data_IF_688674368722
#
_entry.id   IF_688674368722
#
_cell.length_a   1.000
_cell.length_b   1.000
_cell.length_c   1.000
_cell.angle_alpha   90.00
_cell.angle_beta   90.00
_cell.angle_gamma   90.00
#
_symmetry.space_group_name_H-M   'P 1'
#
loop_
_entity.id
_entity.type
_entity.pdbx_description
1 polymer ?
#
# COMPACT_ATOMS: atom_id res chain seq x y z
N UNK A 1 -40.30 -12.83 -28.67
CA UNK A 1 -41.01 -11.38 -29.35
C UNK A 1 -41.20 -10.97 -27.63
N UNK A 2 -40.95 -9.92 -27.48
CA UNK A 2 -41.33 -8.75 -26.09
C UNK A 2 -42.27 -8.54 -26.42
N UNK A 3 -43.59 -8.49 -25.66
CA UNK A 3 -45.16 -7.97 -26.02
C UNK A 3 -44.88 -6.90 -25.24
N UNK A 4 -44.15 -6.00 -25.80
CA UNK A 4 -44.12 -4.15 -25.26
C UNK A 4 -45.23 -3.38 -25.67
N UNK A 5 -46.63 -3.05 -25.24
CA UNK A 5 -47.49 -2.11 -25.09
C UNK A 5 -46.53 -0.49 -25.13
N UNK A 6 -46.77 0.15 -25.85
CA UNK A 6 -46.21 1.11 -26.04
C UNK A 6 -46.91 1.83 -25.45
N UNK A 7 -47.30 2.23 -24.40
CA UNK A 7 -47.61 3.16 -23.50
C UNK A 7 -47.47 4.92 -23.66
N UNK A 8 -47.64 5.68 -24.50
CA UNK A 8 -47.42 7.07 -24.24
C UNK A 8 -46.50 7.49 -22.63
N UNK A 9 -46.01 7.89 -22.15
CA UNK A 9 -45.36 8.30 -21.07
C UNK A 9 -45.61 9.12 -20.64
N UNK A 10 -46.49 8.67 -19.13
CA UNK A 10 -47.03 9.75 -18.17
C UNK A 10 -45.97 10.99 -18.08
N UNK A 11 -46.56 12.46 -17.73
CA UNK A 11 -46.03 13.78 -17.59
C UNK A 11 -45.38 13.50 -15.97
N UNK A 12 -45.07 12.50 -15.17
CA UNK A 12 -44.48 11.97 -13.80
C UNK A 12 -43.35 11.34 -14.36
N UNK A 13 -43.19 10.42 -15.81
CA UNK A 13 -42.35 10.09 -15.92
C UNK A 13 -41.02 10.41 -16.52
N UNK A 14 -41.56 11.70 -16.67
CA UNK A 14 -40.01 12.42 -17.38
C UNK A 14 -39.50 13.18 -16.29
N UNK A 15 -37.81 13.17 -17.04
CA UNK A 15 -37.28 13.62 -15.55
C UNK A 15 -37.42 15.28 -15.10
N UNK A 16 -37.97 15.43 -13.51
CA UNK A 16 -38.27 17.06 -13.79
C UNK A 16 -37.53 18.11 -13.33
N UNK A 17 -37.35 19.03 -12.67
CA UNK A 17 -36.54 20.27 -12.11
C UNK A 17 -35.94 19.64 -11.19
N UNK A 18 -36.02 18.30 -10.13
CA UNK A 18 -35.53 17.92 -9.05
C UNK A 18 -34.52 17.19 -9.78
N UNK A 19 -34.96 16.17 -10.60
CA UNK A 19 -33.83 15.73 -11.17
C UNK A 19 -32.63 15.86 -12.07
N UNK A 20 -32.83 16.90 -12.61
CA UNK A 20 -32.05 17.96 -13.24
C UNK A 20 -30.70 18.87 -12.15
N UNK A 21 -31.61 18.90 -11.31
CA UNK A 21 -30.53 19.80 -10.46
C UNK A 21 -29.00 19.28 -9.27
N UNK A 22 -29.26 18.09 -10.03
CA UNK A 22 -27.91 16.59 -9.38
C UNK A 22 -27.22 16.51 -10.43
N UNK A 23 -26.83 16.55 -11.76
CA UNK A 23 -25.58 17.27 -12.50
C UNK A 23 -24.62 17.69 -11.76
N UNK A 24 -24.00 17.59 -10.79
CA UNK A 24 -22.73 17.17 -10.02
C UNK A 24 -21.74 16.68 -11.18
N UNK A 25 -21.17 17.70 -12.30
CA UNK A 25 -20.18 17.10 -12.94
C UNK A 25 -19.46 15.99 -13.01
N UNK A 26 -19.52 15.10 -12.70
CA UNK A 26 -18.87 13.97 -12.59
C UNK A 26 -17.40 14.85 -13.14
N UNK A 27 -16.52 15.07 -12.65
CA UNK A 27 -14.99 15.96 -13.24
C UNK A 27 -14.56 14.21 -13.08
N UNK A 28 -14.33 14.35 -14.90
CA UNK A 28 -13.56 13.08 -15.14
C UNK A 28 -12.44 13.71 -15.41
N UNK A 29 -11.54 12.90 -14.19
CA UNK A 29 -10.04 13.01 -14.03
C UNK A 29 -8.99 12.54 -14.68
N UNK A 30 -8.54 13.39 -15.54
CA UNK A 30 -7.56 13.21 -16.68
C UNK A 30 -6.27 12.98 -16.13
N UNK A 31 -5.30 12.11 -15.56
CA UNK A 31 -4.00 12.37 -15.42
C UNK A 31 -3.19 11.37 -16.30
N UNK A 32 -2.22 12.34 -16.45
CA UNK A 32 -0.83 11.85 -17.81
C UNK A 32 -0.47 10.78 -17.30
N UNK A 33 -0.34 9.86 -18.71
CA UNK A 33 0.51 8.38 -18.64
C UNK A 33 1.64 8.59 -18.17
N UNK A 34 2.49 7.87 -17.21
CA UNK A 34 3.91 8.05 -16.58
C UNK A 34 5.09 7.28 -18.31
N UNK A 35 4.55 6.68 -18.63
CA UNK A 35 5.18 6.09 -20.09
C UNK A 35 5.16 7.02 -21.68
N UNK A 36 4.10 7.00 -22.01
CA UNK A 36 4.32 8.03 -23.22
C UNK A 36 3.65 10.00 -22.91
N UNK A 37 3.33 9.76 -22.16
CA UNK A 37 2.64 11.46 -21.55
C UNK A 37 1.37 12.32 -21.98
N UNK A 38 0.57 11.05 -22.49
CA UNK A 38 -0.98 10.97 -23.27
C UNK A 38 -2.40 11.37 -21.66
N UNK A 39 -2.93 11.66 -21.88
CA UNK A 39 -4.03 12.06 -21.54
C UNK A 39 -4.93 10.26 -21.33
N UNK A 40 -4.99 10.40 -20.08
CA UNK A 40 -5.73 8.59 -19.77
C UNK A 40 -6.97 9.66 -18.66
N UNK A 41 -7.74 8.39 -18.30
CA UNK A 41 -8.63 8.42 -17.13
C UNK A 41 -7.54 7.69 -16.13
N UNK A 42 -7.73 8.47 -14.74
CA UNK A 42 -7.30 7.81 -13.35
C UNK A 42 -7.37 6.57 -13.42
N UNK A 43 -8.67 5.65 -13.12
CA UNK A 43 -8.63 4.70 -12.93
C UNK A 43 -8.73 3.90 -14.19
N UNK A 44 -7.72 4.09 -15.53
CA UNK A 44 -6.83 3.40 -16.43
C UNK A 44 -6.17 2.29 -15.61
N UNK A 45 -6.45 1.23 -15.75
CA UNK A 45 -5.09 0.13 -14.99
C UNK A 45 -3.91 0.03 -16.74
N UNK A 46 -4.55 0.16 -17.61
CA UNK A 46 -3.37 -0.17 -19.02
C UNK A 46 -3.61 1.11 -19.71
N UNK A 47 -2.83 2.01 -20.07
CA UNK A 47 -2.80 2.95 -21.14
C UNK A 47 -3.22 2.63 -22.70
N UNK A 48 -4.34 3.46 -23.50
CA UNK A 48 -5.15 3.02 -24.49
C UNK A 48 -3.64 3.17 -25.85
N UNK A 49 -3.32 4.14 -25.17
CA UNK A 49 -1.92 5.11 -26.29
C UNK A 49 -0.89 3.51 -26.36
N UNK A 50 -0.32 3.57 -25.24
CA UNK A 50 0.98 2.86 -25.46
C UNK A 50 1.03 1.41 -24.90
N UNK A 51 0.06 1.12 -24.52
CA UNK A 51 -0.25 -0.24 -23.86
C UNK A 51 0.33 -0.29 -22.18
N UNK A 52 1.03 0.17 -21.92
CA UNK A 52 2.00 0.20 -20.78
C UNK A 52 0.92 -0.16 -19.24
N UNK A 53 1.02 -0.90 -18.55
CA UNK A 53 0.16 -0.78 -17.27
C UNK A 53 0.67 0.49 -16.61
N UNK A 54 -0.48 0.85 -15.79
CA UNK A 54 -0.11 2.03 -14.82
C UNK A 54 0.01 1.26 -13.45
N UNK A 55 0.73 1.14 -13.29
CA UNK A 55 0.76 0.19 -11.66
C UNK A 55 1.33 2.12 -10.69
N UNK A 56 0.47 1.72 -9.38
CA UNK A 56 0.02 2.80 -8.73
C UNK A 56 1.02 3.56 -7.64
N UNK A 57 1.87 4.42 -8.11
CA UNK A 57 3.12 4.61 -7.38
C UNK A 57 2.72 4.81 -5.76
N UNK A 58 2.40 3.79 -5.01
CA UNK A 58 1.88 3.64 -3.56
C UNK A 58 2.00 2.80 -2.80
N UNK A 59 1.57 1.55 -3.60
CA UNK A 59 0.94 0.44 -2.53
C UNK A 59 2.52 -0.76 -2.06
N UNK A 60 3.56 -0.61 -2.77
CA UNK A 60 4.39 -1.68 -2.89
C UNK A 60 5.45 -1.20 -1.17
N UNK A 61 5.33 -0.26 -0.59
CA UNK A 61 5.85 0.23 0.59
C UNK A 61 5.54 0.25 2.18
N UNK A 62 3.86 0.47 1.76
CA UNK A 62 3.13 0.59 3.06
C UNK A 62 3.27 -0.36 3.68
N UNK A 63 3.05 -1.55 3.24
CA UNK A 63 2.63 -3.23 4.14
C UNK A 63 4.21 -3.77 4.42
N UNK A 64 5.12 -3.05 3.94
CA UNK A 64 6.13 -3.77 4.27
C UNK A 64 6.95 -3.38 5.56
N UNK A 65 6.52 -2.23 6.34
CA UNK A 65 7.24 -1.29 7.69
C UNK A 65 6.83 -1.95 8.53
N UNK A 66 5.72 -2.99 8.80
CA UNK A 66 5.97 -3.93 9.86
C UNK A 66 6.29 -4.90 10.11
N UNK A 67 6.90 -5.67 8.92
CA UNK A 67 7.95 -6.58 9.01
C UNK A 67 9.43 -6.31 9.18
N UNK A 68 9.91 -5.13 8.61
CA UNK A 68 11.04 -4.31 8.88
C UNK A 68 11.42 -3.67 10.19
N UNK A 69 10.39 -3.28 10.83
CA UNK A 69 10.52 -3.12 12.35
C UNK A 69 10.70 -4.43 13.28
N UNK A 70 9.76 -5.59 13.18
CA UNK A 70 9.98 -6.92 13.91
C UNK A 70 11.07 -7.02 13.20
N UNK A 71 11.67 -7.30 12.47
CA UNK A 71 12.99 -7.79 11.85
C UNK A 71 14.37 -6.87 12.91
N UNK A 72 13.92 -5.72 12.47
CA UNK A 72 15.46 -4.47 13.54
C UNK A 72 14.88 -5.40 14.81
N UNK A 73 13.68 -5.28 15.59
CA UNK A 73 13.81 -5.55 17.23
C UNK A 73 14.74 -7.07 17.23
N UNK A 74 14.21 -7.80 16.63
CA UNK A 74 14.81 -9.68 16.85
C UNK A 74 16.41 -9.24 16.55
N UNK A 75 16.46 -8.75 15.93
CA UNK A 75 18.49 -8.18 15.61
C UNK A 75 18.85 -7.37 16.59
N UNK A 76 17.79 -6.37 16.91
CA UNK A 76 18.64 -5.48 18.00
C UNK A 76 18.72 -6.83 19.53
N UNK A 77 17.73 -7.30 19.89
CA UNK A 77 17.79 -8.32 20.46
C UNK A 77 19.27 -9.74 20.78
N UNK A 78 18.96 -10.49 19.40
CA UNK A 78 19.99 -11.08 19.10
C UNK A 78 21.59 -10.55 19.31
N UNK A 79 21.86 -9.23 19.29
CA UNK A 79 22.85 -8.47 19.22
C UNK A 79 23.16 -8.00 20.71
N UNK A 80 22.25 -7.68 21.20
CA UNK A 80 22.35 -7.63 22.48
C UNK A 80 22.81 -9.17 23.39
N UNK A 81 21.76 -10.05 23.24
CA UNK A 81 21.92 -11.11 24.64
C UNK A 81 23.78 -11.86 23.54
N UNK A 82 23.78 -11.71 22.52
CA UNK A 82 25.38 -12.32 22.23
C UNK A 82 26.58 -11.24 23.01
N UNK A 83 26.41 -9.87 23.18
CA UNK A 83 27.07 -9.31 23.56
C UNK A 83 27.30 -9.73 25.29
N UNK A 84 26.35 -9.69 25.89
CA UNK A 84 25.87 -10.43 27.23
C UNK A 84 26.81 -11.42 27.65
N UNK A 85 26.50 -12.28 26.62
CA UNK A 85 26.93 -14.02 26.59
C UNK A 85 28.47 -13.96 26.42
N UNK A 86 29.18 -12.75 25.65
CA UNK A 86 30.88 -12.62 25.64
C UNK A 86 31.02 -12.03 26.79
N UNK A 87 30.57 -10.91 27.82
CA UNK A 87 31.03 -10.59 28.74
C UNK A 87 31.03 -11.22 30.30
N UNK A 88 29.46 -11.89 30.14
CA UNK A 88 29.64 -13.32 31.20
C UNK A 88 31.28 -14.11 30.83
N UNK A 89 31.00 -14.63 30.01
CA UNK A 89 32.38 -15.56 29.61
C UNK A 89 33.64 -15.48 29.82
N UNK A 90 33.76 -13.71 29.50
CA UNK A 90 35.23 -13.14 29.73
C UNK A 90 34.81 -13.17 31.41
N UNK A 91 34.14 -12.71 31.80
CA UNK A 91 34.41 -12.43 33.50
C UNK A 91 34.54 -13.46 34.21
N UNK A 92 33.80 -14.59 33.90
CA UNK A 92 34.48 -16.38 34.41
C UNK A 92 35.35 -16.91 34.21
N UNK A 93 36.23 -16.32 32.41
CA UNK A 93 37.57 -16.49 32.53
C UNK A 93 38.65 -15.89 33.88
N UNK A 94 38.64 -14.37 33.75
CA UNK A 94 39.52 -13.78 34.35
C UNK A 94 38.77 -14.26 36.25
N UNK A 95 38.16 -14.60 36.55
CA UNK A 95 37.84 -15.30 37.76
C UNK A 95 38.18 -16.44 38.08
N UNK A 96 38.07 -17.17 36.88
CA UNK A 96 39.45 -18.84 37.28
C UNK A 96 40.67 -18.39 36.99
N UNK A 97 40.91 -17.19 36.10
CA UNK A 97 42.75 -17.04 35.89
C UNK A 97 43.42 -16.56 37.96
N UNK A 98 42.36 -15.33 37.86
CA UNK A 98 42.63 -14.77 39.20
C UNK A 98 42.99 -15.85 40.65
N UNK A 99 41.57 -16.66 40.31
CA UNK A 99 41.23 -17.93 41.50
C UNK A 99 42.76 -19.13 41.30
N UNK A 100 43.45 -19.18 40.37
CA UNK A 100 44.15 -19.98 40.01
C UNK A 100 46.04 -19.41 40.03
N UNK A 101 45.65 -18.42 40.17
CA UNK A 101 46.91 -17.54 40.90
C UNK A 101 46.89 -17.58 42.35
N UNK A 102 45.79 -17.60 42.77
CA UNK A 102 45.73 -17.58 44.02
C UNK A 102 46.37 -19.07 45.36
N UNK A 103 45.94 -20.04 44.15
CA UNK A 103 46.19 -21.34 44.72
C UNK A 103 47.34 -21.94 44.68
#
# INVERSE_FOLDING_TARGET
MFPGKDKPLEDKEFPDEADLAEDEQEMVLLSRCPACGELIYEDAQQCPHCKEWIVPPGQLWRQSRRWYVRAGLYLAKTILINWIVWLILGAIAVMATIWGLAR
#
